data_IF_138391452054
#
_entry.id   IF_138391452054
#
_cell.length_a   1.000
_cell.length_b   1.000
_cell.length_c   1.000
_cell.angle_alpha   90.00
_cell.angle_beta   90.00
_cell.angle_gamma   90.00
#
_symmetry.space_group_name_H-M   'P 1'
#
loop_
_entity.id
_entity.type
_entity.pdbx_description
1 polymer ?
#
# COMPACT_ATOMS: atom_id res chain seq x y z
N UNK A 1 11.26 -6.54 3.85
CA UNK A 1 11.84 -6.12 3.18
C UNK A 1 11.89 -4.56 2.44
N UNK A 2 10.48 -4.83 1.85
CA UNK A 2 9.93 -3.86 0.95
C UNK A 2 9.03 -2.79 2.08
N UNK A 3 8.47 -3.71 3.41
CA UNK A 3 8.09 -2.90 4.35
C UNK A 3 8.35 -1.62 4.81
N UNK A 4 9.49 -2.43 5.48
CA UNK A 4 10.72 -1.13 5.91
C UNK A 4 11.45 -0.18 4.81
N UNK A 5 11.47 -0.12 3.55
CA UNK A 5 11.72 0.81 2.59
C UNK A 5 10.64 1.85 2.47
N UNK A 6 9.34 0.96 2.49
CA UNK A 6 8.39 2.01 2.46
C UNK A 6 8.08 3.33 3.58
N UNK A 7 8.60 2.61 4.72
CA UNK A 7 8.50 3.90 5.98
C UNK A 7 9.74 4.58 5.96
N UNK A 8 10.72 4.58 5.38
CA UNK A 8 11.56 5.59 5.06
C UNK A 8 12.05 6.27 3.87
N UNK A 9 10.53 6.07 3.14
CA UNK A 9 10.39 6.55 1.88
C UNK A 9 8.77 6.78 1.40
N UNK A 10 8.26 7.98 1.77
CA UNK A 10 6.80 8.21 1.96
C UNK A 10 6.71 8.06 0.30
N UNK A 11 7.41 8.31 -0.90
CA UNK A 11 6.93 7.86 -2.20
C UNK A 11 7.15 6.27 -2.52
N UNK A 12 7.43 5.44 -1.33
CA UNK A 12 7.72 4.19 -1.67
C UNK A 12 5.90 3.15 -1.79
N UNK A 13 6.32 3.13 -2.77
CA UNK A 13 4.49 1.99 -2.67
C UNK A 13 4.97 0.77 -2.66
N UNK A 14 4.14 -0.18 -2.30
CA UNK A 14 4.31 -1.97 -2.01
C UNK A 14 2.93 -2.89 -2.04
N UNK A 15 2.99 -3.57 -2.95
CA UNK A 15 2.36 -4.00 -3.55
C UNK A 15 2.69 -5.68 -3.86
N UNK A 16 1.68 -6.59 -3.24
CA UNK A 16 2.19 -7.84 -3.21
C UNK A 16 0.44 -8.81 -3.83
N UNK A 17 1.03 -9.94 -4.39
CA UNK A 17 0.22 -10.87 -5.18
C UNK A 17 0.05 -10.45 -6.46
N UNK A 18 0.78 -9.59 -6.98
CA UNK A 18 0.81 -8.90 -8.75
C UNK A 18 1.47 -10.29 -9.17
N UNK A 19 0.85 -10.85 -10.55
CA UNK A 19 1.06 -11.68 -11.48
C UNK A 19 1.67 -10.83 -12.48
N UNK A 20 2.53 -11.94 -13.75
CA UNK A 20 2.85 -11.53 -14.97
C UNK A 20 1.68 -10.63 -15.72
N UNK A 21 0.83 -11.06 -15.71
CA UNK A 21 -0.35 -10.29 -16.75
C UNK A 21 -1.12 -9.03 -16.62
N UNK A 22 -0.82 -9.57 -14.84
CA UNK A 22 -1.44 -7.84 -14.37
C UNK A 22 -0.60 -6.84 -14.70
N UNK A 23 0.88 -7.12 -14.27
CA UNK A 23 1.55 -5.92 -14.27
C UNK A 23 1.90 -5.31 -15.76
N UNK A 24 1.58 -6.54 -16.82
CA UNK A 24 1.45 -6.35 -18.38
C UNK A 24 0.28 -5.04 -18.61
N UNK A 25 -1.19 -5.58 -17.95
CA UNK A 25 -2.05 -4.25 -18.28
C UNK A 25 -1.90 -3.31 -17.73
N UNK A 26 -0.83 -3.16 -16.60
CA UNK A 26 -0.66 -1.84 -15.80
C UNK A 26 0.43 -0.93 -16.26
N UNK A 27 1.30 -1.30 -17.02
CA UNK A 27 2.38 -0.70 -17.89
C UNK A 27 1.73 -0.01 -18.79
N UNK A 28 0.81 0.06 -19.75
CA UNK A 28 0.14 1.20 -20.03
C UNK A 28 -0.45 2.59 -19.10
N UNK A 29 -0.76 1.89 -18.11
CA UNK A 29 -1.17 3.65 -16.92
C UNK A 29 0.58 3.72 -16.41
N UNK A 30 1.81 4.12 -16.19
CA UNK A 30 3.01 3.64 -15.51
C UNK A 30 3.23 5.51 -16.00
N UNK A 31 2.99 5.85 -16.69
CA UNK A 31 3.48 7.34 -16.89
C UNK A 31 2.09 8.37 -17.11
N UNK A 32 0.77 7.84 -16.51
CA UNK A 32 -0.10 8.31 -16.95
C UNK A 32 -0.53 8.63 -15.47
N UNK A 33 -0.80 8.00 -14.59
CA UNK A 33 -1.30 8.00 -13.24
C UNK A 33 0.15 8.28 -12.31
N UNK A 34 -1.11 8.91 -11.18
CA UNK A 34 0.17 9.18 -10.20
C UNK A 34 0.69 7.83 -9.64
N UNK A 35 1.24 8.02 -8.27
CA UNK A 35 1.84 6.36 -7.70
C UNK A 35 0.70 6.00 -6.87
N UNK A 36 -0.50 6.75 -6.42
CA UNK A 36 -1.90 6.50 -5.76
C UNK A 36 -2.31 5.94 -6.45
N UNK A 37 -3.08 6.62 -7.74
CA UNK A 37 -3.66 6.36 -8.55
C UNK A 37 -3.44 4.57 -8.82
N UNK A 38 -2.14 4.14 -9.83
CA UNK A 38 -1.74 3.14 -10.19
C UNK A 38 -1.69 2.23 -9.00
N UNK A 39 -1.95 2.31 -7.54
CA UNK A 39 -1.88 1.09 -6.43
C UNK A 39 -3.35 1.11 -6.16
N UNK A 40 -4.12 1.54 -6.25
CA UNK A 40 -5.54 1.55 -6.39
C UNK A 40 -6.35 0.90 -7.43
N UNK A 41 -5.86 1.12 -8.56
CA UNK A 41 -6.03 0.51 -9.61
C UNK A 41 -5.60 -1.04 -9.84
N UNK A 42 -3.91 -1.14 -9.82
CA UNK A 42 -3.86 -2.55 -9.46
C UNK A 42 -4.83 -3.96 -8.49
N UNK A 43 -4.81 -2.99 -7.45
CA UNK A 43 -5.33 -3.39 -6.46
C UNK A 43 -6.66 -3.92 -6.96
N UNK A 44 -7.49 -2.54 -7.32
CA UNK A 44 -8.96 -3.48 -8.13
C UNK A 44 -8.69 -4.54 -9.29
N UNK A 45 -7.66 -4.42 -9.82
CA UNK A 45 -7.94 -5.20 -11.07
C UNK A 45 -7.85 -6.77 -10.49
N UNK A 46 -6.54 -6.72 -9.70
CA UNK A 46 -5.76 -8.10 -8.93
C UNK A 46 -6.07 -8.62 -7.98
N UNK A 47 -7.86 -7.90 -6.94
CA UNK A 47 -8.15 -8.50 -6.20
C UNK A 47 -9.18 -9.94 -6.89
N UNK A 48 -9.40 -10.66 -5.45
CA UNK A 48 -8.84 -10.99 -4.04
C UNK A 48 -7.36 -11.21 -3.68
N UNK A 49 -6.29 -11.63 -5.15
CA UNK A 49 -4.88 -11.85 -4.59
C UNK A 49 -3.88 -10.80 -4.57
N UNK A 50 -4.33 -9.67 -5.13
CA UNK A 50 -3.43 -8.55 -4.74
C UNK A 50 -3.82 -7.75 -3.98
N UNK A 51 -3.01 -7.10 -3.05
CA UNK A 51 -3.11 -6.35 -1.69
C UNK A 51 -2.08 -5.25 -1.84
N UNK A 52 -2.42 -3.36 -1.21
CA UNK A 52 -1.24 -3.28 -0.90
C UNK A 52 -0.81 -2.73 0.50
N UNK A 53 0.37 -2.58 1.01
CA UNK A 53 0.69 -2.40 2.22
C UNK A 53 -0.17 -1.09 2.51
N UNK A 54 -0.48 -0.01 1.97
CA UNK A 54 -1.02 1.17 2.23
C UNK A 54 -2.47 0.75 2.59
N UNK A 55 -2.90 -0.25 1.87
CA UNK A 55 -4.34 -0.52 2.76
C UNK A 55 -4.24 -1.49 3.33
N UNK A 56 -3.22 -2.06 4.02
CA UNK A 56 -2.90 -3.07 5.21
C UNK A 56 -2.94 -1.90 6.47
N UNK A 57 -2.02 -0.76 6.28
CA UNK A 57 -1.90 0.22 7.55
C UNK A 57 -3.27 0.73 7.79
N UNK A 58 -3.95 1.09 6.72
CA UNK A 58 -4.97 1.59 7.11
C UNK A 58 -5.75 0.79 7.95
N UNK A 59 -6.30 -0.03 8.20
CA UNK A 59 -6.86 -1.16 9.31
C UNK A 59 -6.28 -1.85 10.26
N UNK A 60 -4.74 -1.63 10.70
CA UNK A 60 -4.01 -1.59 11.76
C UNK A 60 -3.82 -0.25 11.92
N UNK A 61 -4.10 0.95 12.50
CA UNK A 61 -3.38 2.23 13.28
C UNK A 61 -2.36 1.46 14.44
N UNK A 62 -1.38 2.17 14.32
CA UNK A 62 0.33 2.21 14.87
C UNK A 62 -1.03 2.03 16.34
N UNK A 63 -0.53 1.39 17.33
CA UNK A 63 -0.86 1.46 18.95
C UNK A 63 -0.63 2.39 19.19
N UNK A 64 -1.35 3.49 20.09
CA UNK A 64 -1.49 4.27 20.42
C UNK A 64 -1.42 3.80 22.15
N UNK A 65 -0.46 4.20 23.01
CA UNK A 65 -0.57 3.98 24.72
C UNK A 65 -1.20 5.06 24.92
N UNK A 66 -2.46 5.39 25.36
CA UNK A 66 -2.83 6.22 26.20
C UNK A 66 -2.25 6.41 27.69
N UNK A 67 -0.90 7.22 27.82
CA UNK A 67 -0.39 7.48 29.09
C UNK A 67 -1.21 8.46 29.78
N UNK A 68 -1.91 9.00 30.09
CA UNK A 68 -2.53 10.47 30.75
C UNK A 68 -3.67 10.33 30.95
N UNK A 69 -4.55 8.58 31.05
CA UNK A 69 -5.60 8.67 31.87
C UNK A 69 -5.97 8.73 33.33
N UNK A 70 -4.94 8.48 34.01
CA UNK A 70 -4.84 8.82 35.24
C UNK A 70 -3.31 9.55 35.88
N UNK A 71 -3.20 10.79 35.24
CA UNK A 71 -2.43 11.73 36.36
C UNK A 71 -3.51 12.22 37.33
N UNK A 72 -3.16 12.23 38.69
CA UNK A 72 -3.83 12.42 39.96
C UNK A 72 -3.38 13.45 40.24
#
# INVERSE_FOLDING_TARGET
VASLLSHKHSRCEVISGVTLPLIEQMLVYRETLSSAEFRERIVELGAPEVSSLWHQQQKNPPFVLKHNLYEY
#
